data_IF_777327183627
#
_entry.id   IF_777327183627
#
_cell.length_a   1.000
_cell.length_b   1.000
_cell.length_c   1.000
_cell.angle_alpha   90.00
_cell.angle_beta   90.00
_cell.angle_gamma   90.00
#
_symmetry.space_group_name_H-M   'P 1'
#
loop_
_entity.id
_entity.type
_entity.pdbx_description
1 polymer ?
#
# COMPACT_ATOMS: atom_id res chain seq x y z
N UNK A 1 39.43 14.67 -15.28
CA UNK A 1 37.98 13.81 -15.30
C UNK A 1 37.41 13.57 -14.14
N UNK A 2 36.23 14.14 -13.68
CA UNK A 2 35.95 13.71 -12.60
C UNK A 2 35.01 12.21 -12.93
N UNK A 3 35.99 11.43 -11.86
CA UNK A 3 35.18 9.61 -12.41
C UNK A 3 33.43 9.92 -11.55
N UNK A 4 33.24 9.12 -12.74
CA UNK A 4 31.30 8.56 -12.77
C UNK A 4 31.87 7.70 -11.85
N UNK A 5 31.09 7.70 -10.07
CA UNK A 5 30.79 6.60 -9.41
C UNK A 5 29.50 6.10 -9.77
N UNK A 6 28.87 6.05 -10.70
CA UNK A 6 27.30 5.19 -10.63
C UNK A 6 28.02 3.65 -10.74
N UNK A 7 28.34 3.06 -9.79
CA UNK A 7 28.20 1.66 -9.54
C UNK A 7 26.93 1.22 -9.15
N UNK A 8 26.38 0.31 -10.17
CA UNK A 8 25.05 -0.26 -9.82
C UNK A 8 24.98 -0.88 -8.51
N UNK A 9 23.80 -0.52 -7.67
CA UNK A 9 23.78 -1.29 -6.29
C UNK A 9 23.13 -2.17 -6.76
N UNK A 10 24.31 -3.26 -6.40
CA UNK A 10 23.42 -4.73 -6.33
C UNK A 10 22.99 -5.25 -5.27
N UNK A 11 21.63 -5.17 -5.27
CA UNK A 11 20.99 -5.77 -3.44
C UNK A 11 21.37 -7.24 -3.36
N UNK A 12 21.41 -7.22 -2.31
CA UNK A 12 21.07 -8.87 -1.67
C UNK A 12 19.38 -9.28 -1.48
N UNK A 13 19.68 -10.48 -1.22
CA UNK A 13 18.03 -10.81 -0.35
C UNK A 13 17.65 -10.38 0.27
N UNK A 14 18.74 -9.81 1.45
CA UNK A 14 18.37 -9.01 2.89
C UNK A 14 18.01 -7.27 2.60
N UNK A 15 18.47 -6.99 1.85
CA UNK A 15 18.51 -5.47 1.36
C UNK A 15 17.10 -5.92 0.37
N UNK A 16 16.32 -6.73 -0.19
CA UNK A 16 15.23 -6.40 -0.73
C UNK A 16 13.95 -7.14 -0.38
N UNK A 17 14.38 -7.90 1.00
CA UNK A 17 13.70 -8.18 2.14
C UNK A 17 13.09 -6.77 3.30
N UNK A 18 14.05 -5.93 3.01
CA UNK A 18 14.09 -4.86 3.89
C UNK A 18 13.01 -3.69 3.21
N UNK A 19 13.61 -3.53 2.41
CA UNK A 19 12.82 -2.31 1.12
C UNK A 19 11.02 -3.05 0.46
N UNK A 20 11.32 -4.39 0.68
CA UNK A 20 9.61 -4.87 0.68
C UNK A 20 8.83 -4.75 2.08
N UNK A 21 9.55 -4.84 3.06
CA UNK A 21 8.94 -4.62 4.59
C UNK A 21 8.20 -3.16 4.99
N UNK A 22 9.40 -2.10 4.41
CA UNK A 22 9.26 -0.70 4.54
C UNK A 22 8.01 -0.05 3.61
N UNK A 23 8.10 -0.96 2.60
CA UNK A 23 7.08 -0.91 1.35
C UNK A 23 5.68 -1.03 1.58
N UNK A 24 5.67 -2.67 2.33
CA UNK A 24 4.58 -2.82 3.62
C UNK A 24 3.96 -2.20 4.60
N UNK A 25 4.71 -1.59 5.10
CA UNK A 25 4.28 -0.56 6.40
C UNK A 25 3.64 0.70 5.25
N UNK A 26 4.27 1.46 4.91
CA UNK A 26 3.72 2.22 3.74
C UNK A 26 2.66 1.78 3.56
N UNK A 27 1.84 0.58 2.66
CA UNK A 27 0.98 0.40 2.31
C UNK A 27 0.05 0.34 3.32
N UNK A 28 0.02 -0.13 4.19
CA UNK A 28 -1.02 -0.40 5.56
C UNK A 28 -1.41 0.97 6.13
N UNK A 29 -0.57 2.05 6.24
CA UNK A 29 -0.97 3.19 6.26
C UNK A 29 -1.45 4.03 5.53
N UNK A 30 -1.46 3.90 4.16
CA UNK A 30 -2.05 3.93 2.95
C UNK A 30 -3.69 3.54 3.00
N UNK A 31 -3.56 2.10 3.32
CA UNK A 31 -5.25 1.49 3.64
C UNK A 31 -5.50 2.03 4.78
N UNK A 32 -5.42 2.59 5.71
CA UNK A 32 -5.57 2.73 6.93
C UNK A 32 -6.30 4.37 6.32
N UNK A 33 -5.55 4.91 5.25
CA UNK A 33 -6.19 6.77 5.37
C UNK A 33 -7.00 6.45 4.61
N UNK A 34 -7.25 5.67 3.71
CA UNK A 34 -8.14 5.30 2.61
C UNK A 34 -9.45 4.82 3.15
N UNK A 35 -9.20 4.05 4.23
CA UNK A 35 -10.42 3.68 5.25
C UNK A 35 -10.92 4.68 5.98
N UNK A 36 -10.35 5.72 6.32
CA UNK A 36 -11.02 6.49 7.33
C UNK A 36 -11.42 7.82 6.54
N UNK A 37 -10.60 7.91 4.57
CA UNK A 37 -11.23 9.39 4.28
C UNK A 37 -12.90 8.05 3.43
N UNK A 38 -13.17 6.84 3.37
CA UNK A 38 -14.50 6.72 2.92
C UNK A 38 -15.33 6.64 4.21
N UNK A 39 -14.91 6.69 5.52
CA UNK A 39 -15.91 6.58 6.60
C UNK A 39 -16.14 7.86 7.01
N UNK A 40 -15.52 9.07 6.69
CA UNK A 40 -15.39 10.60 6.38
C UNK A 40 -16.60 10.64 5.45
N UNK A 41 -16.76 9.90 3.96
CA UNK A 41 -17.74 10.74 2.82
C UNK A 41 -18.59 9.85 3.24
N UNK A 42 -18.76 8.45 3.78
CA UNK A 42 -20.23 8.24 4.98
C UNK A 42 -21.15 9.26 5.29
N UNK A 43 -20.21 9.58 6.20
CA UNK A 43 -20.93 10.99 7.64
C UNK A 43 -21.32 11.81 6.75
N UNK A 44 -20.38 12.44 5.73
CA UNK A 44 -20.77 13.72 4.84
C UNK A 44 -22.04 13.22 3.90
N UNK A 45 -22.33 12.22 3.05
CA UNK A 45 -23.30 11.70 2.68
C UNK A 45 -24.70 11.67 3.15
N UNK A 46 -24.54 10.64 4.93
CA UNK A 46 -25.73 10.79 5.67
C UNK A 46 -26.08 12.17 5.89
N UNK A 47 -25.22 12.72 6.32
CA UNK A 47 -25.47 14.30 6.61
C UNK A 47 -26.06 14.90 5.74
N UNK A 48 -25.69 14.57 5.00
CA UNK A 48 -26.29 15.79 3.40
C UNK A 48 -27.52 15.01 2.82
N UNK A 49 -27.98 13.91 2.84
CA UNK A 49 -29.37 13.01 3.33
C UNK A 49 -30.40 13.68 3.89
N UNK A 50 -29.41 13.69 5.28
CA UNK A 50 -31.17 14.02 6.61
C UNK A 50 -31.19 15.47 6.29
N UNK A 51 -30.20 16.27 6.32
CA UNK A 51 -30.41 17.71 6.05
C UNK A 51 -30.92 18.21 5.25
N UNK A 52 -30.37 17.85 3.82
CA UNK A 52 -30.89 18.66 2.89
C UNK A 52 -31.56 18.39 1.14
N UNK A 53 -31.50 16.51 1.74
CA UNK A 53 -32.58 16.06 0.99
C UNK A 53 -31.32 15.84 0.05
N UNK A 54 -30.36 15.25 -0.37
CA UNK A 54 -29.37 15.25 -1.40
C UNK A 54 -29.09 13.65 -1.86
N UNK A 55 -29.47 13.17 -3.01
CA UNK A 55 -29.55 11.78 -3.04
C UNK A 55 -28.57 11.07 -3.12
N UNK A 56 -27.90 10.05 -2.69
CA UNK A 56 -26.45 9.33 -2.58
C UNK A 56 -25.82 8.99 -4.03
N UNK A 57 -27.07 8.91 -4.97
CA UNK A 57 -26.43 9.06 -5.93
C UNK A 57 -25.44 9.50 -6.93
N UNK A 58 -25.21 11.04 -6.13
CA UNK A 58 -24.66 11.76 -6.66
C UNK A 58 -23.56 11.50 -6.36
N UNK A 59 -23.14 11.01 -5.48
CA UNK A 59 -21.50 10.08 -4.45
C UNK A 59 -21.30 9.00 -5.46
N UNK A 60 -21.72 8.39 -6.47
CA UNK A 60 -21.31 7.01 -7.25
C UNK A 60 -19.79 6.89 -7.96
N UNK A 61 -19.53 7.60 -8.54
CA UNK A 61 -18.67 8.22 -9.25
C UNK A 61 -17.57 8.06 -7.59
N UNK A 62 -17.47 8.65 -6.65
CA UNK A 62 -16.04 8.77 -5.79
C UNK A 62 -16.14 7.76 -4.76
N UNK A 63 -17.49 6.61 -4.19
CA UNK A 63 -17.96 5.26 -3.56
C UNK A 63 -16.65 4.50 -4.92
N UNK A 64 -17.02 4.70 -5.85
CA UNK A 64 -16.32 3.59 -6.72
C UNK A 64 -14.95 4.02 -6.85
N UNK A 65 -14.21 5.00 -7.07
CA UNK A 65 -12.68 5.69 -6.64
C UNK A 65 -12.37 4.88 -5.15
N UNK A 66 -13.22 5.20 -4.52
CA UNK A 66 -12.89 4.87 -3.26
C UNK A 66 -12.90 3.20 -2.37
N UNK A 67 -13.87 2.17 -3.59
CA UNK A 67 -13.64 1.02 -3.53
C UNK A 67 -12.31 0.35 -4.52
N UNK A 68 -11.56 1.04 -5.24
CA UNK A 68 -11.15 0.78 -5.96
C UNK A 68 -9.53 0.89 -5.49
N UNK A 69 -9.64 2.57 -4.70
CA UNK A 69 -8.44 2.44 -3.87
C UNK A 69 -7.98 1.33 -2.96
N UNK A 70 -9.16 0.90 -2.28
CA UNK A 70 -8.84 -0.08 -0.72
C UNK A 70 -9.05 -1.02 -1.45
N UNK A 71 -9.49 -2.03 -2.80
CA UNK A 71 -8.86 -3.26 -3.57
C UNK A 71 -7.62 -2.62 -3.83
N UNK A 72 -6.56 -2.13 -4.77
CA UNK A 72 -5.37 -1.67 -4.88
C UNK A 72 -4.45 -1.64 -3.45
N UNK A 73 -5.03 -1.36 -2.58
CA UNK A 73 -4.26 -0.98 -1.22
C UNK A 73 -3.76 -2.41 -0.91
N UNK A 74 -5.22 -3.16 -0.50
CA UNK A 74 -4.66 -4.48 0.02
C UNK A 74 -4.32 -5.43 -0.82
N UNK A 75 -4.28 -5.06 -2.24
CA UNK A 75 -3.48 -6.11 -3.17
C UNK A 75 -1.93 -5.92 -3.10
N UNK A 76 -2.03 -4.44 -2.97
CA UNK A 76 -0.46 -4.19 -2.82
C UNK A 76 0.30 -4.71 -1.44
N UNK A 77 -0.23 -4.70 -0.15
CA UNK A 77 0.17 -5.23 1.18
C UNK A 77 0.19 -6.35 0.84
N UNK A 78 -0.63 -7.35 0.27
CA UNK A 78 -0.61 -8.88 -0.24
C UNK A 78 0.27 -9.32 -0.96
N UNK A 79 0.93 -8.01 -2.04
CA UNK A 79 2.05 -8.64 -2.55
C UNK A 79 3.34 -8.70 -2.02
N UNK A 80 3.33 -7.18 -1.46
CA UNK A 80 5.00 -6.77 -0.98
C UNK A 80 5.05 -7.50 0.46
N UNK A 81 4.15 -8.48 0.87
CA UNK A 81 4.23 -8.89 2.24
C UNK A 81 4.45 -10.25 1.92
N UNK A 82 4.44 -11.24 1.00
CA UNK A 82 4.62 -12.17 0.05
C UNK A 82 6.12 -12.21 -0.32
N UNK A 83 6.79 -10.65 -1.33
CA UNK A 83 7.72 -10.59 -1.93
C UNK A 83 8.32 -10.27 -0.56
N UNK A 84 8.57 -9.69 0.27
CA UNK A 84 9.36 -9.70 1.74
C UNK A 84 9.51 -10.93 2.17
N UNK A 85 8.68 -11.85 2.42
CA UNK A 85 8.05 -12.93 3.03
C UNK A 85 9.74 -14.07 2.20
N UNK A 86 9.11 -14.33 0.60
CA UNK A 86 10.43 -14.82 0.11
C UNK A 86 11.80 -14.37 -0.06
N UNK A 87 12.30 -13.59 0.02
CA UNK A 87 13.51 -12.96 0.04
C UNK A 87 14.07 -13.31 1.55
N UNK A 88 13.22 -13.06 2.33
CA UNK A 88 13.70 -13.18 3.76
C UNK A 88 14.35 -14.57 4.39
N UNK A 89 13.15 -15.73 3.57
CA UNK A 89 13.61 -17.21 3.30
C UNK A 89 14.35 -17.28 2.44
N UNK A 90 14.99 -16.90 1.19
CA UNK A 90 16.42 -17.08 0.47
C UNK A 90 17.49 -16.73 1.37
N UNK A 91 17.45 -15.50 2.05
CA UNK A 91 18.69 -14.87 2.80
C UNK A 91 18.62 -15.97 4.12
N UNK A 92 17.85 -16.46 4.76
CA UNK A 92 17.81 -17.23 5.96
C UNK A 92 18.42 -18.65 5.08
N UNK A 93 18.26 -19.16 4.30
CA UNK A 93 19.09 -20.13 3.48
C UNK A 93 20.29 -20.03 2.77
N UNK A 94 20.29 -19.03 2.68
CA UNK A 94 22.00 -18.37 2.62
C UNK A 94 22.90 -18.22 3.86
N UNK A 95 22.24 -18.06 5.04
CA UNK A 95 23.22 -17.88 5.90
C UNK A 95 23.34 -19.34 6.44
N UNK A 96 22.70 -19.92 6.59
CA UNK A 96 22.80 -21.56 7.14
C UNK A 96 23.33 -22.45 6.40
N UNK A 97 23.37 -22.53 4.77
CA UNK A 97 24.31 -23.08 3.93
C UNK A 97 25.94 -22.73 4.25
N UNK A 98 26.28 -22.00 5.12
CA UNK A 98 27.89 -21.16 5.52
C UNK A 98 27.51 -21.76 6.17
#
# INVERSE_FOLDING_TARGET
>A
MPKNTNTPKIYNDADLASMYGESCEFTEWLSTLIAQVKKETDQIKEKLSTHYNVDNCHFYTLDKLLALSEFMADERVATLERLHQEHAQEWAAHKEGV
#
